data_IF_066454002603
#
_entry.id   IF_066454002603
#
_cell.length_a   1.000
_cell.length_b   1.000
_cell.length_c   1.000
_cell.angle_alpha   90.00
_cell.angle_beta   90.00
_cell.angle_gamma   90.00
#
_symmetry.space_group_name_H-M   'P 1'
#
loop_
_entity.id
_entity.type
_entity.pdbx_description
1 polymer ?
#
# COMPACT_ATOMS: atom_id res chain seq x y z
N UNK A 1 2.76 -7.81 -6.01
CA UNK A 1 2.69 -8.35 -6.92
C UNK A 1 2.48 -7.04 -8.07
N UNK A 2 1.85 -6.22 -7.98
CA UNK A 2 1.58 -5.17 -9.32
C UNK A 2 2.73 -4.84 -9.83
N UNK A 3 3.55 -4.12 -8.97
CA UNK A 3 5.02 -3.25 -9.29
C UNK A 3 5.89 -5.09 -10.61
N UNK A 4 6.00 -5.93 -9.75
CA UNK A 4 6.70 -6.74 -10.33
C UNK A 4 6.16 -7.18 -12.05
N UNK A 5 4.60 -7.40 -11.87
CA UNK A 5 3.81 -7.21 -13.44
C UNK A 5 4.22 -6.16 -14.18
N UNK A 6 4.67 -5.17 -13.60
CA UNK A 6 4.97 -3.29 -14.50
C UNK A 6 5.91 -3.58 -14.95
N UNK A 7 7.50 -3.94 -14.05
CA UNK A 7 8.87 -4.59 -14.30
C UNK A 7 8.55 -5.01 -15.41
N UNK A 8 8.08 -6.80 -14.94
CA UNK A 8 8.38 -7.72 -16.41
C UNK A 8 7.68 -7.51 -17.67
N UNK A 9 6.62 -6.72 -17.22
CA UNK A 9 6.18 -5.99 -18.77
C UNK A 9 7.09 -5.02 -19.11
N UNK A 10 8.08 -4.13 -19.12
CA UNK A 10 8.54 -3.11 -19.15
C UNK A 10 7.95 -1.97 -19.45
N UNK A 11 6.39 -1.40 -18.73
CA UNK A 11 5.98 -0.94 -18.69
C UNK A 11 6.34 0.23 -18.30
N UNK A 12 5.85 1.23 -18.83
CA UNK A 12 6.15 2.75 -18.30
C UNK A 12 5.33 3.17 -17.53
N UNK A 13 4.85 2.94 -16.14
CA UNK A 13 3.86 2.89 -15.03
C UNK A 13 5.06 3.02 -13.60
N UNK A 14 4.83 4.08 -13.12
CA UNK A 14 5.03 3.92 -11.63
C UNK A 14 4.15 3.52 -10.72
N UNK A 15 4.64 2.68 -9.83
CA UNK A 15 3.64 2.76 -8.33
C UNK A 15 4.21 3.75 -7.20
N UNK A 16 2.78 4.20 -6.63
CA UNK A 16 3.63 5.43 -5.68
C UNK A 16 3.15 4.68 -4.91
N UNK A 17 3.41 4.65 -3.56
CA UNK A 17 2.64 4.57 -2.49
C UNK A 17 2.82 5.54 -1.24
N UNK A 18 2.37 6.42 -0.68
CA UNK A 18 2.49 7.40 0.33
C UNK A 18 1.32 6.92 1.79
N UNK A 19 2.30 7.46 3.03
CA UNK A 19 1.72 6.74 4.24
C UNK A 19 1.16 7.99 4.54
N UNK A 20 0.20 7.88 5.43
CA UNK A 20 -0.35 8.73 6.37
C UNK A 20 0.20 8.85 7.63
N UNK A 21 1.24 8.19 8.02
CA UNK A 21 1.74 8.49 9.22
C UNK A 21 3.22 9.51 8.86
N UNK A 22 2.90 10.85 8.84
CA UNK A 22 4.19 11.38 8.35
C UNK A 22 5.56 12.03 9.73
N UNK A 23 4.67 11.59 10.65
CA UNK A 23 5.70 11.42 11.39
C UNK A 23 6.43 10.18 11.60
N UNK A 24 6.01 9.18 11.85
CA UNK A 24 6.28 8.00 12.07
C UNK A 24 7.38 7.31 11.16
N UNK A 25 7.08 7.65 9.46
CA UNK A 25 7.56 7.05 8.23
C UNK A 25 8.06 8.63 7.69
N UNK A 26 9.27 8.68 8.32
CA UNK A 26 10.15 9.21 7.73
C UNK A 26 10.94 8.56 6.20
N UNK A 27 11.39 9.08 5.60
CA UNK A 27 12.43 8.92 4.45
C UNK A 27 13.58 7.49 4.67
N UNK A 28 13.92 7.55 5.46
CA UNK A 28 14.79 6.15 5.96
C UNK A 28 14.01 5.03 6.56
N UNK A 29 12.97 5.20 7.06
CA UNK A 29 12.46 4.66 7.39
C UNK A 29 11.55 3.71 6.21
N UNK A 30 10.92 4.78 5.65
CA UNK A 30 10.13 3.82 3.97
C UNK A 30 11.43 3.44 3.37
N UNK A 31 12.64 3.90 3.06
CA UNK A 31 13.50 2.97 2.44
C UNK A 31 14.01 1.67 3.12
N UNK A 32 14.07 1.41 4.32
CA UNK A 32 14.18 0.93 4.95
C UNK A 32 12.99 -0.64 4.62
N UNK A 33 11.94 -0.52 4.62
CA UNK A 33 10.74 -0.55 4.08
C UNK A 33 10.45 -1.45 3.08
N UNK A 34 11.05 -0.53 1.91
CA UNK A 34 10.89 -0.86 0.50
C UNK A 34 12.23 -2.09 0.37
N UNK A 35 13.12 -2.23 1.01
CA UNK A 35 13.90 -3.23 1.10
C UNK A 35 13.09 -4.76 1.78
N UNK A 36 12.22 -4.85 1.89
CA UNK A 36 11.80 -6.03 2.41
C UNK A 36 10.88 -6.71 1.42
N UNK A 37 10.24 -6.12 0.06
CA UNK A 37 9.85 -6.37 -1.17
C UNK A 37 10.79 -5.81 -2.64
N UNK A 38 11.68 -7.15 -2.72
CA UNK A 38 12.85 -7.28 -3.89
C UNK A 38 12.53 -7.33 -5.31
N UNK A 39 12.99 -6.93 -6.06
CA UNK A 39 12.30 -6.70 -7.52
C UNK A 39 10.98 -5.88 -7.94
N UNK A 40 10.91 -4.60 -7.67
CA UNK A 40 9.70 -3.95 -7.44
C UNK A 40 10.48 -2.65 -7.45
N UNK A 41 11.05 -2.62 -8.83
CA UNK A 41 11.82 -1.44 -8.97
C UNK A 41 11.07 -0.40 -9.53
N UNK A 42 9.84 -0.47 -9.97
CA UNK A 42 9.27 0.77 -10.22
C UNK A 42 8.31 0.86 -8.83
N UNK A 43 8.26 0.56 -8.09
CA UNK A 43 7.51 1.13 -6.62
C UNK A 43 7.99 2.11 -5.88
N UNK A 44 7.89 2.97 -5.51
CA UNK A 44 8.64 4.59 -4.71
C UNK A 44 7.28 4.48 -3.32
N UNK A 45 7.98 4.69 -2.85
CA UNK A 45 7.38 4.93 -1.44
C UNK A 45 7.63 6.69 -1.05
N UNK A 46 6.74 7.35 -0.60
CA UNK A 46 6.64 8.66 -0.31
C UNK A 46 5.80 8.90 0.94
N UNK A 47 6.57 10.24 1.39
CA UNK A 47 5.88 11.01 2.49
C UNK A 47 5.29 12.83 1.75
N UNK A 48 4.00 13.05 2.57
CA UNK A 48 3.95 14.51 2.21
C UNK A 48 4.28 14.93 3.02
N UNK A 49 4.93 14.79 4.35
CA UNK A 49 5.29 15.77 5.14
C UNK A 49 4.08 16.31 5.57
N UNK A 50 4.44 17.89 6.66
CA UNK A 50 3.01 18.71 6.18
C UNK A 50 1.62 19.08 5.44
N UNK A 51 1.96 18.59 4.57
CA UNK A 51 1.03 18.54 3.79
C UNK A 51 0.34 17.32 3.19
N UNK A 52 0.66 16.19 4.01
CA UNK A 52 0.20 14.78 4.14
C UNK A 52 -1.55 14.86 4.18
N UNK A 53 -2.42 15.45 4.83
CA UNK A 53 -3.87 15.86 4.88
C UNK A 53 -4.84 16.67 4.08
N UNK A 54 -3.54 17.62 3.14
CA UNK A 54 -4.38 18.55 2.17
C UNK A 54 -4.27 17.21 0.58
N UNK A 55 -3.18 16.60 0.72
CA UNK A 55 -2.27 15.48 -0.17
C UNK A 55 -3.71 14.44 -0.59
N UNK A 56 -4.06 13.29 0.66
CA UNK A 56 -5.04 12.05 1.05
C UNK A 56 -6.23 12.92 0.69
N UNK A 57 -6.91 14.17 1.49
CA UNK A 57 -8.22 14.58 0.63
C UNK A 57 -8.40 15.09 -0.44
N UNK A 58 -7.10 15.39 -1.35
CA UNK A 58 -7.61 15.30 -2.38
C UNK A 58 -7.60 14.46 -3.44
N UNK A 59 -7.41 12.97 -3.10
CA UNK A 59 -8.17 11.99 -3.18
C UNK A 59 -8.87 11.42 -2.87
N UNK A 60 -9.79 11.71 -2.03
CA UNK A 60 -10.97 11.14 -0.61
C UNK A 60 -10.55 10.39 -0.03
N UNK A 61 -9.34 10.31 0.36
CA UNK A 61 -8.54 9.30 1.35
C UNK A 61 -8.91 9.52 2.79
N UNK A 62 -9.47 9.38 3.31
CA UNK A 62 -9.63 9.98 5.04
C UNK A 62 -8.95 8.95 5.77
N UNK A 63 -8.10 9.53 6.94
CA UNK A 63 -7.60 8.71 7.94
C UNK A 63 -7.63 9.26 9.54
N UNK A 64 -7.72 9.06 10.50
CA UNK A 64 -7.52 9.14 11.79
C UNK A 64 -6.69 8.26 12.28
N UNK A 65 -5.53 9.14 13.61
CA UNK A 65 -4.74 8.59 14.15
C UNK A 65 -5.82 8.11 15.66
N UNK A 66 -5.56 6.84 15.84
CA UNK A 66 -6.48 6.19 17.02
C UNK A 66 -5.06 5.56 18.00
N UNK A 67 -5.69 5.36 19.74
CA UNK A 67 -4.99 4.57 20.17
C UNK A 67 -4.85 2.81 20.16
N UNK A 68 -3.63 2.50 19.69
CA UNK A 68 -2.84 1.61 19.66
C UNK A 68 -3.94 0.17 20.78
N UNK A 69 -4.52 -0.90 19.92
CA UNK A 69 -5.09 -2.18 21.16
C UNK A 69 -4.30 -2.64 22.23
N UNK A 70 -4.32 -2.96 23.16
CA UNK A 70 -3.56 -3.87 24.02
C UNK A 70 -3.52 -5.22 24.14
N UNK A 71 -2.86 -6.11 24.43
CA UNK A 71 -1.26 -6.02 23.94
C UNK A 71 -0.96 -5.09 23.04
N UNK A 72 0.07 -3.94 23.61
CA UNK A 72 0.64 -3.11 22.24
C UNK A 72 1.37 -4.08 21.36
N UNK A 73 1.57 -3.97 20.04
CA UNK A 73 2.17 -4.62 18.70
C UNK A 73 3.61 -3.82 19.07
N UNK A 74 4.72 -4.94 18.07
CA UNK A 74 6.14 -4.48 18.26
C UNK A 74 6.13 -3.27 16.93
N UNK A 75 6.69 -2.19 16.84
CA UNK A 75 7.35 -2.09 15.64
C UNK A 75 8.41 -3.01 15.02
N UNK A 76 8.46 -3.07 13.67
CA UNK A 76 9.16 -3.80 13.36
C UNK A 76 10.37 -3.83 12.93
N UNK A 77 10.54 -2.12 13.21
CA UNK A 77 12.50 -1.96 13.13
C UNK A 77 12.70 -1.80 14.42
N UNK A 78 12.54 -1.17 15.29
CA UNK A 78 12.84 -0.93 16.31
C UNK A 78 12.77 -1.78 17.67
N UNK A 79 11.37 -2.90 17.36
CA UNK A 79 10.88 -3.57 18.39
C UNK A 79 10.50 -3.07 19.39
N UNK A 80 10.32 -1.87 19.87
CA UNK A 80 9.68 -0.64 20.90
C UNK A 80 7.66 -0.95 20.61
N UNK A 81 7.42 -1.16 21.97
CA UNK A 81 5.90 -1.40 21.67
C UNK A 81 5.08 0.10 20.73
N UNK A 82 4.36 -0.50 19.50
CA UNK A 82 3.38 -0.05 19.25
C UNK A 82 2.19 0.97 19.53
N UNK A 83 2.14 2.03 20.00
CA UNK A 83 1.19 3.10 21.12
C UNK A 83 0.26 3.71 20.45
N UNK A 84 0.14 3.97 18.85
CA UNK A 84 -1.04 4.12 17.59
C UNK A 84 -1.05 3.50 17.12
N UNK A 85 -2.06 4.11 16.43
CA UNK A 85 -2.49 3.02 14.76
C UNK A 85 -3.20 4.05 13.98
N UNK A 86 -3.21 3.44 12.78
CA UNK A 86 -4.00 4.60 11.97
C UNK A 86 -5.37 4.05 10.71
N UNK A 87 -6.60 4.42 11.32
CA UNK A 87 -7.70 4.37 10.76
C UNK A 87 -7.42 4.65 9.53
N UNK A 88 -7.45 3.86 8.37
CA UNK A 88 -7.49 4.74 7.11
C UNK A 88 -8.62 4.05 6.12
N UNK A 89 -8.90 4.67 5.14
CA UNK A 89 -9.92 4.30 3.76
C UNK A 89 -8.32 3.69 2.87
N UNK A 90 -8.22 1.96 2.22
CA UNK A 90 -6.97 1.81 1.53
C UNK A 90 -7.50 1.75 0.16
N UNK A 91 -7.43 2.41 -0.68
CA UNK A 91 -7.67 3.61 -2.19
C UNK A 91 -6.01 2.41 -3.20
N UNK A 92 -6.74 2.16 -4.08
CA UNK A 92 -6.38 2.66 -5.09
C UNK A 92 -6.47 3.07 -6.58
N UNK A 93 -5.52 3.93 -6.91
CA UNK A 93 -5.76 4.87 -7.87
C UNK A 93 -4.86 4.90 -9.18
N UNK A 94 -5.20 5.07 -10.67
CA UNK A 94 -4.88 4.82 -11.93
C UNK A 94 -4.89 6.66 -11.74
N UNK A 95 -3.73 6.92 -12.55
CA UNK A 95 -3.68 8.50 -13.27
C UNK A 95 -2.76 8.05 -14.51
N UNK A 96 -3.19 8.97 -15.60
CA UNK A 96 -2.67 8.45 -16.69
C UNK A 96 -1.32 9.83 -16.54
N UNK A 97 -0.98 9.68 -17.93
CA UNK A 97 0.60 10.98 -18.20
C UNK A 97 0.10 12.18 -17.80
N UNK A 98 -1.43 12.61 -18.37
CA UNK A 98 -1.66 14.05 -18.66
C UNK A 98 -2.49 14.85 -16.79
N UNK A 99 -2.66 13.87 -16.00
CA UNK A 99 -2.44 13.58 -14.72
C UNK A 99 -4.14 13.58 -14.55
N UNK A 100 -4.92 12.69 -15.23
CA UNK A 100 -6.56 12.14 -15.43
C UNK A 100 -6.60 11.40 -14.51
N UNK A 101 -7.50 11.33 -13.23
CA UNK A 101 -7.56 9.83 -12.68
C UNK A 101 -8.35 8.98 -13.65
N UNK A 102 -7.63 7.85 -14.43
CA UNK A 102 -8.72 6.67 -14.88
C UNK A 102 -9.22 5.66 -14.40
N UNK A 103 -8.96 5.26 -13.30
CA UNK A 103 -9.31 4.13 -12.18
C UNK A 103 -9.17 4.44 -10.71
N UNK A 104 -10.08 4.15 -10.14
CA UNK A 104 -10.55 4.18 -8.87
C UNK A 104 -10.90 3.25 -7.85
N UNK A 105 -10.34 2.69 -6.98
CA UNK A 105 -11.35 1.75 -5.94
C UNK A 105 -10.94 2.15 -4.40
N UNK A 106 -11.91 1.71 -3.80
CA UNK A 106 -11.56 1.70 -2.13
C UNK A 106 -11.95 0.27 -1.24
N UNK A 107 -11.25 0.52 -0.19
CA UNK A 107 -11.48 -0.70 0.52
C UNK A 107 -10.40 -1.74 0.32
N UNK A 108 -10.77 -2.98 1.45
CA UNK A 108 -9.31 -3.40 1.63
C UNK A 108 -8.56 -4.37 0.54
N UNK A 109 -7.67 -4.45 0.25
CA UNK A 109 -7.06 -5.07 -0.94
C UNK A 109 -6.79 -6.59 -0.69
N UNK A 110 -7.45 -7.44 -1.83
CA UNK A 110 -7.45 -8.80 -1.32
C UNK A 110 -6.21 -9.05 -2.26
N UNK A 111 -4.96 -9.65 -1.04
CA UNK A 111 -3.87 -10.25 -1.47
C UNK A 111 -3.30 -11.65 -2.22
N UNK A 112 -4.76 -12.03 -2.78
CA UNK A 112 -5.00 -13.63 -3.54
C UNK A 112 -4.30 -14.57 -3.26
N UNK A 113 -3.88 -14.76 -1.49
CA UNK A 113 -3.04 -15.71 -1.34
C UNK A 113 -1.39 -15.73 -1.13
N UNK A 114 -1.40 -14.36 -1.29
CA UNK A 114 0.67 -13.80 -1.32
C UNK A 114 0.63 -13.36 -0.22
N UNK A 115 1.80 -14.24 0.64
CA UNK A 115 2.27 -14.00 1.87
C UNK A 115 2.81 -13.01 1.93
N UNK A 116 2.80 -12.05 3.25
CA UNK A 116 3.68 -11.15 3.64
C UNK A 116 5.37 -11.23 3.49
N UNK A 117 6.20 -10.34 3.45
CA UNK A 117 7.65 -10.74 3.58
C UNK A 117 7.68 -11.31 4.95
N UNK A 118 8.64 -12.52 5.07
CA UNK A 118 8.72 -13.52 5.99
C UNK A 118 9.20 -12.00 7.53
N UNK A 119 10.06 -10.89 7.37
CA UNK A 119 10.23 -10.05 8.10
C UNK A 119 9.25 -9.61 8.71
N UNK A 120 8.08 -9.51 7.95
CA UNK A 120 6.41 -8.69 8.51
C UNK A 120 5.36 -10.06 8.90
N UNK A 121 5.68 -10.99 8.60
CA UNK A 121 4.92 -11.94 8.98
C UNK A 121 4.71 -12.18 10.44
N UNK A 122 5.87 -11.68 11.36
CA UNK A 122 5.47 -11.88 12.97
C UNK A 122 5.17 -10.66 13.54
N UNK A 123 4.29 -9.76 12.67
CA UNK A 123 4.03 -8.40 13.47
C UNK A 123 2.94 -8.22 13.08
N UNK A 124 2.18 -9.33 12.29
CA UNK A 124 0.36 -9.26 11.77
C UNK A 124 -0.23 -9.69 13.03
N UNK A 125 -1.28 -8.65 13.00
CA UNK A 125 -2.19 -8.90 14.64
C UNK A 125 -3.31 -10.08 13.74
N UNK A 126 -4.16 -10.15 15.15
CA UNK A 126 -5.10 -11.31 14.42
C UNK A 126 -5.94 -10.74 13.50
N UNK A 127 -6.72 -9.69 12.79
CA UNK A 127 -7.28 -9.13 11.82
C UNK A 127 -6.48 -9.45 10.43
N UNK A 128 -5.04 -9.27 10.72
CA UNK A 128 -4.41 -9.64 9.60
C UNK A 128 -4.09 -10.83 9.50
N UNK A 129 -4.02 -11.41 10.03
CA UNK A 129 -4.05 -13.01 10.02
C UNK A 129 -5.44 -13.70 9.45
N UNK A 130 -6.42 -12.76 9.49
CA UNK A 130 -8.01 -13.58 9.41
C UNK A 130 -7.61 -12.75 7.58
N UNK A 131 -7.84 -11.72 7.14
CA UNK A 131 -7.71 -10.83 6.53
C UNK A 131 -6.91 -11.79 5.74
N UNK A 132 -5.42 -12.54 5.85
CA UNK A 132 -5.08 -13.41 4.90
C UNK A 132 -5.60 -14.71 4.24
N UNK A 133 -6.01 -15.32 5.59
CA UNK A 133 -6.86 -16.69 5.56
C UNK A 133 -8.21 -16.88 4.33
N UNK A 134 -8.99 -15.28 4.77
CA UNK A 134 -10.26 -14.97 4.38
C UNK A 134 -10.30 -13.66 4.16
N UNK A 135 -9.62 -13.23 2.63
CA UNK A 135 -10.13 -11.98 2.33
C UNK A 135 -11.42 -11.59 1.80
N UNK A 136 -12.09 -10.77 2.17
CA UNK A 136 -13.05 -9.85 1.57
C UNK A 136 -13.68 -10.32 0.50
N UNK A 137 -14.55 -10.37 -0.13
CA UNK A 137 -14.99 -10.90 -1.58
C UNK A 137 -15.38 -9.40 -2.33
N UNK A 138 -15.54 -8.25 -1.43
CA UNK A 138 -15.65 -7.13 -2.02
C UNK A 138 -14.28 -6.56 -2.37
N UNK A 139 -13.25 -6.55 -1.34
CA UNK A 139 -12.10 -6.18 -1.47
C UNK A 139 -11.60 -6.16 -2.91
N UNK A 140 -10.43 -5.27 -3.79
CA UNK A 140 -9.85 -5.25 -4.65
C UNK A 140 -9.07 -6.06 -5.05
N UNK A 141 -8.08 -6.54 -5.99
CA UNK A 141 -6.89 -7.10 -6.55
C UNK A 141 -6.02 -6.83 -6.97
N UNK A 142 -4.75 -7.15 -7.10
CA UNK A 142 -3.62 -6.96 -8.11
C UNK A 142 -4.25 -7.48 -9.90
N UNK A 143 -4.58 -8.16 -9.91
CA UNK A 143 -5.97 -8.87 -10.85
C UNK A 143 -6.54 -7.58 -11.27
N UNK A 144 -7.38 -6.76 -10.54
CA UNK A 144 -7.93 -5.69 -10.95
C UNK A 144 -7.31 -4.97 -11.77
N UNK A 145 -6.28 -4.59 -10.92
CA UNK A 145 -5.16 -3.13 -11.46
C UNK A 145 -4.61 -3.77 -12.15
N UNK A 146 -3.93 -4.72 -12.23
CA UNK A 146 -3.44 -5.11 -14.02
C UNK A 146 -4.01 -4.87 -15.25
N UNK A 147 -5.38 -5.40 -15.28
CA UNK A 147 -6.29 -5.50 -16.03
C UNK A 147 -6.45 -3.75 -16.48
N UNK A 148 -6.67 -3.32 -15.20
CA UNK A 148 -7.04 -1.61 -15.71
C UNK A 148 -5.58 -0.88 -16.54
N UNK A 149 -4.40 -1.36 -16.14
CA UNK A 149 -3.45 -0.82 -16.56
C UNK A 149 -2.78 -0.96 -17.99
N UNK A 150 -3.87 -2.68 -18.19
CA UNK A 150 -3.15 -2.92 -19.18
C UNK A 150 -4.48 -2.54 -20.75
N UNK A 151 -5.69 -1.85 -20.14
CA UNK A 151 -6.56 -1.29 -21.04
C UNK A 151 -6.09 0.29 -20.93
N UNK A 152 -5.31 0.71 -20.03
CA UNK A 152 -4.96 1.99 -19.87
C UNK A 152 -3.97 2.50 -21.07
N UNK A 153 -2.83 2.10 -20.90
CA UNK A 153 -1.46 1.69 -21.51
C UNK A 153 -1.67 0.96 -22.90
N UNK A 154 -2.56 0.09 -22.88
CA UNK A 154 -2.53 -0.68 -24.32
C UNK A 154 -1.42 -1.76 -24.42
N UNK A 155 -0.72 -1.93 -23.02
CA UNK A 155 0.41 -2.96 -22.74
C UNK A 155 0.04 -3.85 -22.13
N UNK A 156 0.18 -5.65 -22.36
CA UNK A 156 -0.12 -6.17 -21.51
C UNK A 156 0.68 -6.23 -20.00
N UNK A 157 -0.33 -6.15 -18.83
CA UNK A 157 0.71 -6.42 -17.76
C UNK A 157 -0.05 -7.28 -17.06
N UNK A 158 0.43 -8.29 -16.63
CA UNK A 158 -0.04 -9.59 -16.11
C UNK A 158 -0.19 -10.74 -16.74
#
# INVERSE_FOLDING_TARGET
AVSRAIDDAGADVVVLEGTVDPEGDDPARLAAYQTLFPGADSWTLFTAGDGTDDFWKSFGVQYERVDAEKPFGKDWQTGEPVTYDYEHTDAGIIIDAEGHERWVTQGDPNVEGEAPPDALASYLNDEGHEHLAEPSSEAWSASQIEQALTEITGQQIG
#
